data_IF_643059101264
#
_entry.id   IF_643059101264
#
_cell.length_a   1.000
_cell.length_b   1.000
_cell.length_c   1.000
_cell.angle_alpha   90.00
_cell.angle_beta   90.00
_cell.angle_gamma   90.00
#
_symmetry.space_group_name_H-M   'P 1'
#
loop_
_entity.id
_entity.type
_entity.pdbx_description
1 polymer ?
#
# COMPACT_ATOMS: atom_id res chain seq x y z
N UNK A 1 55.72 1.23 28.08
CA UNK A 1 54.50 0.48 27.91
C UNK A 1 53.43 1.45 28.78
N UNK A 2 52.12 1.71 28.45
CA UNK A 2 51.76 1.04 27.55
C UNK A 2 50.12 2.33 27.08
N UNK A 3 49.94 1.94 25.90
CA UNK A 3 48.84 2.31 25.10
C UNK A 3 47.53 1.84 25.95
N UNK A 4 46.73 2.90 26.23
CA UNK A 4 45.14 2.62 26.90
C UNK A 4 44.79 2.95 25.42
N UNK A 5 44.06 1.61 24.76
CA UNK A 5 42.95 1.76 23.35
C UNK A 5 42.00 2.04 23.89
N UNK A 6 41.03 3.58 24.17
CA UNK A 6 39.73 4.24 23.61
C UNK A 6 38.54 3.15 22.89
N UNK A 7 38.69 2.17 22.96
CA UNK A 7 37.30 1.61 21.55
C UNK A 7 36.19 2.15 22.33
N UNK A 8 36.24 3.33 21.18
CA UNK A 8 34.29 4.49 21.58
C UNK A 8 33.45 3.12 20.63
N UNK A 9 32.91 2.89 21.34
CA UNK A 9 31.12 2.16 21.15
C UNK A 9 30.57 3.27 20.27
N UNK A 10 30.68 3.03 19.05
CA UNK A 10 30.01 4.03 17.60
C UNK A 10 28.47 4.01 18.21
N UNK A 11 27.64 5.14 18.14
CA UNK A 11 26.45 5.22 18.42
C UNK A 11 25.22 4.93 17.45
N UNK A 12 24.26 4.52 17.03
CA UNK A 12 23.65 4.29 16.12
C UNK A 12 23.26 5.11 15.73
N UNK A 13 23.16 6.53 15.59
CA UNK A 13 22.85 7.65 15.05
C UNK A 13 23.84 7.87 13.93
N UNK A 14 25.55 7.26 13.79
CA UNK A 14 26.16 7.80 13.27
C UNK A 14 26.07 6.55 12.01
N UNK A 15 25.73 5.20 12.01
CA UNK A 15 24.99 4.56 11.50
C UNK A 15 24.03 5.10 10.43
N UNK A 16 23.06 5.39 10.68
CA UNK A 16 21.98 5.70 10.18
C UNK A 16 22.85 7.62 9.20
N UNK A 17 23.68 8.08 9.82
CA UNK A 17 24.09 9.16 9.38
C UNK A 17 24.77 8.78 8.14
N UNK A 18 25.76 8.00 8.17
CA UNK A 18 26.67 7.34 6.99
C UNK A 18 25.67 6.62 5.95
N UNK A 19 24.27 6.10 6.35
CA UNK A 19 23.55 5.34 5.37
C UNK A 19 23.42 6.84 4.60
N UNK A 20 22.51 7.62 5.16
CA UNK A 20 22.34 9.53 4.75
C UNK A 20 23.32 9.88 3.57
N UNK A 21 24.51 10.15 3.99
CA UNK A 21 25.44 10.34 3.08
C UNK A 21 25.65 9.38 2.40
N UNK A 22 25.61 8.03 2.20
CA UNK A 22 25.62 7.66 1.45
C UNK A 22 24.38 7.20 -0.15
N UNK A 23 23.39 7.61 0.88
CA UNK A 23 22.04 7.90 0.43
C UNK A 23 22.61 9.29 -1.05
N UNK A 24 22.57 10.03 -0.27
CA UNK A 24 22.78 11.77 -0.90
C UNK A 24 23.95 11.34 -1.76
N UNK A 25 25.13 11.18 -1.54
CA UNK A 25 26.55 10.42 -2.38
C UNK A 25 25.43 9.73 -3.71
N UNK A 26 24.81 8.77 -3.58
CA UNK A 26 23.94 8.01 -4.58
C UNK A 26 23.03 8.80 -5.09
N UNK A 27 22.34 9.76 -5.12
CA UNK A 27 21.12 10.57 -5.11
C UNK A 27 21.84 11.64 -5.94
N UNK A 28 23.30 12.35 -5.41
CA UNK A 28 23.94 13.23 -6.40
C UNK A 28 24.90 12.81 -7.16
N UNK A 29 25.38 11.67 -7.54
CA UNK A 29 25.74 10.46 -8.51
C UNK A 29 24.67 10.09 -9.67
N UNK A 30 23.27 9.72 -8.83
CA UNK A 30 22.00 9.75 -9.96
C UNK A 30 21.54 10.89 -10.84
N UNK A 31 21.74 11.74 -9.81
CA UNK A 31 21.07 13.39 -10.72
C UNK A 31 22.25 13.87 -11.17
N UNK A 32 23.57 13.51 -10.90
CA UNK A 32 24.85 13.59 -12.35
C UNK A 32 24.38 12.86 -13.48
N UNK A 33 24.05 11.93 -13.49
CA UNK A 33 24.08 10.76 -14.36
C UNK A 33 22.85 10.85 -15.03
N UNK A 34 21.87 11.11 -14.96
CA UNK A 34 20.53 11.42 -15.71
C UNK A 34 20.64 12.57 -17.02
N UNK A 35 21.48 13.36 -16.48
CA UNK A 35 21.74 14.49 -17.99
C UNK A 35 22.60 13.39 -18.96
N UNK A 36 23.22 12.83 -18.70
CA UNK A 36 24.28 12.10 -19.66
C UNK A 36 23.38 10.66 -19.95
N UNK A 37 22.52 10.08 -19.47
CA UNK A 37 21.51 8.96 -19.78
C UNK A 37 20.25 9.74 -20.70
N UNK A 38 19.75 10.87 -20.47
CA UNK A 38 18.85 11.48 -21.27
C UNK A 38 19.72 11.98 -22.19
N UNK A 39 19.95 11.36 -23.17
CA UNK A 39 20.42 11.46 -24.78
C UNK A 39 18.67 11.54 -25.71
N UNK A 40 17.89 12.81 -24.61
CA UNK A 40 16.26 12.63 -25.02
C UNK A 40 15.92 14.22 -24.50
N UNK A 41 16.79 15.17 -24.05
CA UNK A 41 16.13 16.57 -24.55
C UNK A 41 15.26 16.74 -25.62
N UNK A 42 16.10 15.89 -26.40
CA UNK A 42 15.07 15.73 -27.43
C UNK A 42 14.15 15.13 -28.16
N UNK A 43 13.79 14.40 -27.29
CA UNK A 43 12.66 12.96 -27.20
C UNK A 43 11.32 13.35 -26.67
N UNK A 44 11.82 15.02 -25.51
CA UNK A 44 10.52 15.31 -24.91
C UNK A 44 10.24 16.78 -25.96
N UNK A 45 10.89 17.07 -26.29
CA UNK A 45 11.22 18.08 -27.01
C UNK A 45 10.30 17.26 -28.40
N UNK A 46 10.86 16.69 -29.16
CA UNK A 46 10.33 15.61 -30.37
C UNK A 46 8.67 15.62 -30.07
N UNK A 47 8.70 14.81 -28.78
CA UNK A 47 7.00 14.92 -28.62
C UNK A 47 6.34 16.04 -28.53
N UNK A 48 6.59 17.36 -27.82
CA UNK A 48 6.37 18.29 -27.92
C UNK A 48 5.73 18.87 -29.53
N UNK A 49 6.83 18.82 -29.99
CA UNK A 49 6.71 20.08 -31.90
C UNK A 49 6.17 18.62 -32.48
N UNK A 50 5.73 17.18 -31.93
CA UNK A 50 4.68 16.12 -33.14
C UNK A 50 3.77 16.68 -32.23
N UNK A 51 3.33 16.77 -31.05
CA UNK A 51 1.72 17.30 -30.31
C UNK A 51 1.37 18.52 -31.29
N UNK A 52 2.47 19.52 -31.03
CA UNK A 52 2.43 20.54 -31.95
C UNK A 52 1.59 20.78 -33.43
N UNK A 53 2.12 19.80 -34.16
CA UNK A 53 2.26 19.71 -35.50
C UNK A 53 0.96 18.61 -35.37
N UNK A 54 0.81 17.94 -34.76
CA UNK A 54 -0.56 17.13 -34.92
C UNK A 54 -1.52 18.16 -35.06
N UNK A 55 -1.94 19.25 -34.22
CA UNK A 55 -2.56 20.34 -33.41
C UNK A 55 -2.69 21.11 -35.05
N UNK A 56 -1.60 21.39 -35.41
CA UNK A 56 -1.54 21.99 -36.81
C UNK A 56 -2.35 21.50 -37.89
N UNK A 57 -2.34 20.15 -38.11
CA UNK A 57 -2.11 19.40 -39.58
C UNK A 57 -4.12 18.86 -38.94
N UNK A 58 -4.41 18.82 -37.94
CA UNK A 58 -6.15 18.61 -37.61
C UNK A 58 -7.01 20.53 -38.00
N UNK A 59 -6.10 21.37 -38.05
CA UNK A 59 -6.31 22.54 -38.38
C UNK A 59 -6.59 22.79 -40.31
N UNK A 60 -5.59 21.82 -40.53
CA UNK A 60 -5.35 22.18 -42.09
C UNK A 60 -6.44 21.13 -43.00
N UNK A 61 -6.86 20.17 -42.26
CA UNK A 61 -7.31 19.22 -43.28
C UNK A 61 -9.28 19.55 -42.91
N UNK A 62 -9.48 20.45 -42.86
CA UNK A 62 -10.79 20.74 -42.70
C UNK A 62 -11.25 21.18 -43.82
N UNK A 63 -10.18 21.40 -45.05
CA UNK A 63 -10.10 21.63 -46.64
C UNK A 63 -9.44 20.93 -47.19
N UNK A 64 -9.82 19.94 -48.27
CA UNK A 64 -9.66 19.10 -49.19
C UNK A 64 -9.46 17.38 -49.16
N UNK A 65 -10.43 16.75 -49.81
CA UNK A 65 -10.18 15.78 -50.68
C UNK A 65 -9.78 13.97 -49.89
N UNK A 66 -10.29 13.00 -50.39
CA UNK A 66 -10.93 11.98 -49.77
C UNK A 66 -10.23 11.19 -50.65
N UNK A 67 -9.15 10.94 -50.07
CA UNK A 67 -7.92 9.81 -50.49
C UNK A 67 -6.35 9.57 -50.20
N UNK A 68 -6.42 9.12 -48.72
CA UNK A 68 -4.99 8.97 -48.18
C UNK A 68 -5.46 7.43 -47.26
N UNK A 69 -4.71 6.25 -47.28
CA UNK A 69 -4.85 5.10 -46.06
C UNK A 69 -4.89 5.89 -44.94
N UNK A 70 -5.21 6.12 -44.19
CA UNK A 70 -5.40 6.54 -43.18
C UNK A 70 -4.56 5.50 -41.75
N UNK A 71 -2.93 5.69 -41.76
CA UNK A 71 -2.69 5.22 -40.71
C UNK A 71 -1.77 6.10 -39.93
N UNK A 72 -2.64 7.45 -39.35
CA UNK A 72 -1.88 8.20 -38.36
C UNK A 72 -1.44 7.68 -37.23
N UNK A 73 0.27 7.76 -36.56
CA UNK A 73 0.47 7.06 -35.44
C UNK A 73 -0.16 7.81 -34.01
N UNK A 74 -0.86 9.37 -34.54
CA UNK A 74 -1.77 10.06 -33.30
C UNK A 74 -3.19 9.11 -33.26
N UNK A 75 -3.67 8.42 -34.22
CA UNK A 75 -4.64 7.38 -33.69
C UNK A 75 -4.35 6.29 -32.76
N UNK A 76 -3.14 5.58 -32.92
CA UNK A 76 -2.94 4.72 -31.67
C UNK A 76 -2.18 5.50 -30.79
N UNK A 77 -2.07 6.19 -30.20
CA UNK A 77 -1.74 7.38 -28.49
C UNK A 77 -3.00 7.64 -28.10
N UNK A 78 -4.05 8.30 -29.09
CA UNK A 78 -5.13 8.46 -28.69
C UNK A 78 -5.95 6.94 -28.18
N UNK A 79 -6.09 6.09 -28.36
CA UNK A 79 -6.39 4.78 -27.97
C UNK A 79 -5.84 4.33 -27.04
N UNK A 80 -4.38 4.38 -26.74
CA UNK A 80 -3.99 4.02 -25.32
C UNK A 80 -4.43 4.94 -24.30
N UNK A 81 -4.51 6.19 -24.61
CA UNK A 81 -5.44 7.48 -23.41
C UNK A 81 -6.56 6.85 -22.96
N UNK A 82 -7.20 6.65 -24.12
CA UNK A 82 -8.52 5.91 -23.40
C UNK A 82 -8.33 4.67 -23.36
N UNK A 83 -7.87 3.54 -23.49
CA UNK A 83 -7.21 2.74 -22.36
C UNK A 83 -7.36 2.62 -21.37
N UNK A 84 -6.18 3.98 -21.14
CA UNK A 84 -5.87 4.08 -19.66
C UNK A 84 -6.84 4.62 -18.79
N UNK A 85 -7.77 5.47 -19.38
CA UNK A 85 -9.15 6.16 -18.74
C UNK A 85 -10.11 5.36 -18.76
N UNK A 86 -9.81 3.78 -19.50
CA UNK A 86 -11.35 3.12 -19.42
C UNK A 86 -10.67 1.84 -17.90
N UNK A 87 -9.28 1.55 -17.76
CA UNK A 87 -9.08 0.84 -16.35
C UNK A 87 -9.02 2.07 -15.44
N UNK A 88 -8.50 3.32 -15.47
CA UNK A 88 -8.63 3.93 -14.32
C UNK A 88 -10.01 3.70 -13.79
N UNK A 89 -10.96 3.87 -14.45
CA UNK A 89 -12.39 3.88 -14.14
C UNK A 89 -12.86 2.53 -13.41
N UNK A 90 -12.43 1.74 -14.71
CA UNK A 90 -12.93 0.40 -13.64
C UNK A 90 -12.21 -0.12 -12.34
N UNK A 91 -10.98 0.27 -11.89
CA UNK A 91 -10.15 0.25 -11.11
C UNK A 91 -11.04 1.17 -9.72
N UNK A 92 -11.33 2.36 -10.36
CA UNK A 92 -11.93 3.47 -9.03
C UNK A 92 -13.87 3.12 -9.07
N UNK A 93 -14.24 2.03 -10.20
CA UNK A 93 -15.59 1.55 -9.51
C UNK A 93 -15.54 0.04 -8.88
N UNK A 94 -14.52 -0.85 -9.41
CA UNK A 94 -13.75 -2.09 -8.24
C UNK A 94 -13.73 -1.81 -6.77
N UNK A 95 -12.88 -0.47 -6.57
CA UNK A 95 -11.95 0.05 -5.30
C UNK A 95 -13.93 0.64 -4.54
N UNK A 96 -14.85 1.38 -5.40
CA UNK A 96 -16.32 1.28 -4.41
C UNK A 96 -16.89 0.30 -3.78
N UNK A 97 -16.86 -0.69 -4.80
CA UNK A 97 -17.61 -1.57 -4.97
C UNK A 97 -16.47 -3.08 -3.47
N UNK A 98 -16.03 -2.49 -3.55
CA UNK A 98 -14.73 -3.56 -2.26
C UNK A 98 -14.89 -3.10 -1.28
N UNK A 99 -15.24 -1.88 -0.73
CA UNK A 99 -15.71 -1.74 0.48
C UNK A 99 -16.83 -2.13 0.86
N UNK A 100 -17.94 -2.38 0.12
CA UNK A 100 -19.44 -3.16 0.23
C UNK A 100 -19.04 -4.64 0.50
N UNK A 101 -18.07 -5.04 0.05
CA UNK A 101 -18.12 -6.71 0.43
C UNK A 101 -17.55 -7.30 1.41
N UNK A 102 -17.13 -6.17 2.24
CA UNK A 102 -16.87 -6.54 4.05
C UNK A 102 -18.30 -6.74 4.97
N UNK A 103 -18.83 -7.33 5.70
CA UNK A 103 -19.70 -7.09 6.69
C UNK A 103 -19.14 -6.54 8.16
N UNK A 104 -18.12 -6.71 8.20
CA UNK A 104 -17.19 -6.13 9.36
C UNK A 104 -16.25 -5.40 9.00
N UNK A 105 -15.86 -4.74 9.99
CA UNK A 105 -14.32 -3.83 10.36
C UNK A 105 -13.88 -4.04 11.46
N UNK A 106 -12.57 -3.92 12.23
CA UNK A 106 -11.82 -3.40 13.59
C UNK A 106 -11.77 -2.35 14.07
N UNK A 107 -11.97 -1.65 12.85
CA UNK A 107 -11.48 0.20 13.35
C UNK A 107 -13.11 0.97 12.92
N UNK A 108 -13.62 1.90 13.91
CA UNK A 108 -15.05 2.30 13.66
C UNK A 108 -14.78 3.73 12.40
N UNK A 109 -15.70 3.47 11.56
CA UNK A 109 -15.79 4.21 10.35
C UNK A 109 -17.00 4.95 11.21
N UNK A 110 -16.96 6.31 10.84
CA UNK A 110 -18.18 7.08 11.31
C UNK A 110 -19.66 7.07 9.99
N UNK A 111 -18.99 6.54 9.03
CA UNK A 111 -20.21 6.34 7.62
C UNK A 111 -20.51 4.85 7.41
N UNK A 112 -20.32 3.95 7.52
CA UNK A 112 -20.43 2.38 7.35
C UNK A 112 -20.53 1.68 8.14
N UNK A 113 -18.96 1.73 9.12
CA UNK A 113 -19.00 0.42 10.00
C UNK A 113 -18.94 1.41 11.60
N UNK A 114 -20.34 1.57 11.69
CA UNK A 114 -20.69 2.27 13.06
C UNK A 114 -21.03 1.63 14.44
N UNK A 115 -21.46 0.75 13.99
CA UNK A 115 -22.10 -0.35 15.09
C UNK A 115 -21.48 -1.26 16.02
N UNK A 116 -20.89 -0.96 16.93
CA UNK A 116 -20.03 -1.48 17.98
C UNK A 116 -20.61 -3.17 18.47
N UNK A 117 -19.94 -4.38 18.34
CA UNK A 117 -20.09 -5.27 18.20
C UNK A 117 -18.75 -6.52 19.02
N UNK A 118 -19.35 -6.95 19.88
CA UNK A 118 -17.96 -8.52 20.40
C UNK A 118 -18.49 -9.39 20.09
N UNK A 119 -17.43 -10.01 19.31
CA UNK A 119 -17.69 -11.90 19.32
C UNK A 119 -18.31 -12.71 20.81
N UNK A 120 -18.96 -13.70 20.82
CA UNK A 120 -19.17 -14.38 21.74
C UNK A 120 -17.88 -14.97 22.52
N UNK A 121 -17.72 -15.55 22.01
CA UNK A 121 -16.27 -16.83 22.59
C UNK A 121 -14.85 -15.72 22.93
N UNK A 122 -14.79 -15.03 22.21
CA UNK A 122 -13.38 -14.69 22.54
C UNK A 122 -13.37 -12.99 22.59
N UNK A 123 -14.87 -12.26 22.64
CA UNK A 123 -14.64 -10.92 23.27
C UNK A 123 -13.90 -10.12 22.27
N UNK A 124 -13.71 -10.25 21.38
CA UNK A 124 -12.71 -9.69 19.87
C UNK A 124 -13.60 -8.25 19.75
N UNK A 125 -13.29 -6.99 19.68
CA UNK A 125 -14.53 -5.65 19.36
C UNK A 125 -14.22 -5.74 17.51
N UNK A 126 -15.35 -5.85 17.04
CA UNK A 126 -15.16 -4.91 16.03
C UNK A 126 -16.78 -3.78 15.54
N UNK A 127 -16.90 -3.57 14.16
CA UNK A 127 -18.09 -2.47 13.88
C UNK A 127 -18.89 -3.52 12.65
N UNK A 128 -19.68 -2.77 12.74
CA UNK A 128 -20.96 -3.29 11.26
C UNK A 128 -21.36 -2.28 10.77
N UNK A 129 -21.92 -2.55 9.65
CA UNK A 129 -23.41 -2.27 8.48
C UNK A 129 -24.69 -2.01 9.61
N UNK A 130 -24.86 -0.93 9.05
CA UNK A 130 -26.66 -1.16 9.08
C UNK A 130 -27.10 -2.50 8.71
N UNK A 131 -28.56 -2.95 9.47
CA UNK A 131 -29.00 -4.21 9.14
C UNK A 131 -28.45 -5.38 9.07
N UNK A 132 -26.81 -5.24 9.73
CA UNK A 132 -26.69 -6.80 9.81
C UNK A 132 -27.11 -7.42 10.80
N UNK A 133 -27.69 -7.10 11.86
CA UNK A 133 -28.53 -8.30 12.42
C UNK A 133 -29.47 -8.60 12.07
N UNK A 134 -30.08 -8.24 10.78
CA UNK A 134 -31.04 -8.92 9.72
C UNK A 134 -30.69 -9.72 8.60
N UNK A 135 -28.89 -9.24 8.36
CA UNK A 135 -28.82 -10.59 7.27
C UNK A 135 -27.97 -11.18 8.27
N UNK A 136 -27.84 -11.14 8.83
CA UNK A 136 -26.89 -12.53 10.21
C UNK A 136 -27.61 -12.43 11.87
N UNK A 137 -28.49 -12.81 12.05
CA UNK A 137 -29.32 -12.49 13.63
C UNK A 137 -28.19 -13.91 14.42
N UNK A 138 -28.64 -13.08 15.34
CA UNK A 138 -27.89 -13.94 16.94
C UNK A 138 -28.45 -15.11 16.80
N UNK A 139 -27.89 -16.54 16.84
CA UNK A 139 -27.87 -18.13 17.30
C UNK A 139 -28.06 -18.51 15.83
N UNK A 140 -27.92 -17.79 14.66
CA UNK A 140 -27.80 -18.83 13.19
C UNK A 140 -26.71 -19.27 12.72
N UNK A 141 -26.31 -19.98 11.89
CA UNK A 141 -24.98 -20.69 11.96
C UNK A 141 -24.19 -19.38 10.90
N UNK A 142 -25.04 -18.80 10.04
CA UNK A 142 -24.08 -17.72 9.29
C UNK A 142 -23.55 -16.91 10.01
N UNK A 143 -24.47 -16.68 11.38
CA UNK A 143 -23.81 -15.41 12.50
C UNK A 143 -22.05 -16.24 13.19
N UNK A 144 -22.74 -17.39 13.45
CA UNK A 144 -21.56 -18.47 14.38
C UNK A 144 -19.95 -18.56 12.94
N UNK A 145 -20.17 -18.70 11.84
CA UNK A 145 -19.26 -18.72 10.70
C UNK A 145 -19.18 -17.69 10.47
N UNK A 146 -19.43 -16.39 10.84
CA UNK A 146 -18.79 -14.93 10.35
C UNK A 146 -17.93 -14.40 11.51
N UNK A 147 -18.46 -14.62 12.84
CA UNK A 147 -17.58 -15.08 14.43
C UNK A 147 -16.46 -15.63 13.99
N UNK A 148 -16.30 -16.76 13.75
CA UNK A 148 -15.41 -17.17 13.84
C UNK A 148 -14.02 -17.13 12.54
N UNK A 149 -15.00 -16.62 11.82
CA UNK A 149 -13.97 -15.96 10.61
C UNK A 149 -13.32 -14.58 10.83
N UNK A 150 -13.98 -13.82 11.60
CA UNK A 150 -13.70 -12.42 12.56
C UNK A 150 -12.76 -13.03 13.12
N UNK A 151 -12.67 -14.22 13.98
CA UNK A 151 -11.76 -14.45 15.25
C UNK A 151 -10.59 -15.28 14.46
N UNK A 152 -10.35 -16.28 13.56
CA UNK A 152 -9.61 -16.47 12.65
C UNK A 152 -8.51 -15.07 12.02
N UNK A 153 -9.25 -14.02 11.25
CA UNK A 153 -8.55 -13.13 10.89
C UNK A 153 -7.80 -12.03 11.89
N UNK A 154 -8.58 -11.64 13.23
CA UNK A 154 -7.86 -11.58 14.26
C UNK A 154 -6.82 -11.76 14.52
N UNK A 155 -6.45 -13.31 15.05
CA UNK A 155 -5.15 -14.01 14.94
C UNK A 155 -4.35 -14.31 14.22
N UNK A 156 -4.44 -14.37 12.97
CA UNK A 156 -3.90 -14.19 12.15
C UNK A 156 -3.15 -12.90 11.93
N UNK A 157 -3.82 -12.21 12.01
CA UNK A 157 -3.84 -10.34 11.51
C UNK A 157 -2.02 -10.10 12.78
N UNK A 158 -3.03 -10.37 14.49
CA UNK A 158 -2.01 -10.45 15.88
C UNK A 158 -0.80 -11.03 15.69
N UNK A 159 -1.12 -12.31 15.02
CA UNK A 159 0.16 -13.26 14.96
C UNK A 159 1.45 -12.49 14.22
N UNK A 160 0.89 -11.64 12.76
CA UNK A 160 1.84 -11.24 12.44
C UNK A 160 2.12 -10.16 12.72
N UNK A 161 1.40 -9.07 13.72
CA UNK A 161 2.17 -8.02 14.36
C UNK A 161 3.07 -8.41 15.24
N UNK A 162 2.48 -9.62 16.11
CA UNK A 162 3.13 -10.11 17.41
C UNK A 162 4.94 -10.57 16.94
N UNK A 163 5.16 -11.05 15.77
CA UNK A 163 6.46 -11.46 15.27
C UNK A 163 7.07 -10.21 14.44
N UNK A 164 6.76 -9.14 13.84
CA UNK A 164 6.92 -7.92 13.85
C UNK A 164 7.83 -7.60 14.69
N UNK A 165 6.65 -7.28 15.82
CA UNK A 165 7.24 -6.62 17.34
C UNK A 165 8.26 -7.22 17.77
N UNK A 166 8.40 -8.39 17.52
CA UNK A 166 9.54 -9.78 18.71
C UNK A 166 10.94 -9.29 17.98
N UNK A 167 10.24 -9.34 16.35
CA UNK A 167 11.50 -9.11 15.50
C UNK A 167 12.29 -7.98 15.42
N UNK A 168 11.48 -6.47 16.09
CA UNK A 168 11.99 -5.34 15.98
C UNK A 168 12.91 -5.79 18.05
N UNK A 169 12.15 -6.11 18.83
CA UNK A 169 12.13 -6.10 19.92
C UNK A 169 13.89 -6.63 19.97
N UNK A 170 14.02 -7.97 19.22
CA UNK A 170 15.54 -8.78 19.01
C UNK A 170 16.20 -7.82 18.40
N UNK A 171 15.98 -7.12 17.30
CA UNK A 171 17.19 -6.08 16.34
C UNK A 171 17.37 -4.65 17.22
N UNK A 172 16.62 -4.41 18.06
CA UNK A 172 17.16 -3.28 19.36
C UNK A 172 18.00 -3.63 20.18
N UNK A 173 17.83 -4.76 20.65
CA UNK A 173 18.77 -5.28 22.21
C UNK A 173 17.42 -4.57 23.10
N UNK A 174 16.53 -4.25 23.22
CA UNK A 174 15.84 -3.42 24.27
C UNK A 174 15.15 -4.86 25.05
N UNK A 175 15.62 -5.07 25.76
CA UNK A 175 14.39 -6.05 26.26
C UNK A 175 12.95 -5.52 26.70
N UNK A 176 12.86 -4.30 26.95
CA UNK A 176 11.54 -2.98 27.12
C UNK A 176 11.09 -3.18 26.23
N UNK A 177 11.07 -3.09 25.17
CA UNK A 177 10.32 -2.80 23.41
C UNK A 177 9.00 -3.01 23.72
N UNK A 178 8.09 -2.61 23.70
CA UNK A 178 6.33 -2.89 23.69
C UNK A 178 6.27 -3.61 22.50
N UNK A 179 5.43 -4.83 23.07
CA UNK A 179 5.03 -5.63 21.93
C UNK A 179 3.58 -6.03 22.21
N UNK A 180 2.55 -5.11 21.87
CA UNK A 180 1.18 -4.87 22.51
C UNK A 180 0.33 -5.64 21.67
N UNK A 181 0.30 -6.17 20.46
CA UNK A 181 0.12 -7.11 19.54
C UNK A 181 0.18 -8.70 19.95
N UNK A 182 1.36 -9.03 20.41
CA UNK A 182 1.84 -10.13 21.52
C UNK A 182 0.91 -10.10 22.96
N UNK A 183 0.76 -9.12 23.56
CA UNK A 183 0.20 -9.11 24.80
C UNK A 183 -1.29 -9.05 24.67
N UNK A 184 -1.77 -8.46 23.29
CA UNK A 184 -3.46 -9.22 23.01
C UNK A 184 -3.48 -10.72 22.97
N UNK A 185 -3.04 -11.33 22.01
CA UNK A 185 -2.76 -12.78 21.80
C UNK A 185 -2.53 -13.41 23.22
N UNK A 186 -1.78 -13.10 23.89
CA UNK A 186 -1.45 -13.70 25.05
C UNK A 186 -3.35 -13.75 25.82
N UNK A 187 -3.27 -12.17 26.29
CA UNK A 187 -4.88 -12.02 26.91
C UNK A 187 -6.18 -12.52 26.34
N UNK A 188 -6.22 -13.64 25.51
CA UNK A 188 -7.36 -14.05 24.57
C UNK A 188 -6.65 -15.52 24.66
N UNK A 189 -5.82 -15.57 25.49
CA UNK A 189 -4.93 -17.46 25.53
C UNK A 189 -4.53 -17.85 24.71
N UNK A 190 -3.82 -17.41 23.54
CA UNK A 190 -3.16 -17.97 22.57
C UNK A 190 -1.66 -18.05 22.20
N UNK A 191 -1.20 -19.06 22.96
CA UNK A 191 0.58 -19.12 22.80
C UNK A 191 1.30 -18.62 21.75
N UNK A 192 1.81 -17.42 22.69
CA UNK A 192 3.12 -17.45 21.49
C UNK A 192 4.09 -18.40 20.62
N UNK A 193 4.42 -19.40 21.66
CA UNK A 193 5.65 -20.01 21.39
C UNK A 193 5.31 -20.41 20.35
N UNK A 194 4.25 -20.88 19.39
CA UNK A 194 3.79 -21.68 18.48
C UNK A 194 4.37 -20.69 17.22
N UNK A 195 4.58 -19.06 17.38
CA UNK A 195 4.93 -18.35 16.28
C UNK A 195 6.22 -18.53 15.99
N UNK A 196 7.27 -19.65 15.38
CA UNK A 196 8.48 -20.04 14.65
C UNK A 196 8.55 -18.63 14.44
N UNK A 197 9.57 -18.16 14.97
CA UNK A 197 11.01 -17.06 14.80
C UNK A 197 11.72 -16.70 13.41
#
# INVERSE_FOLDING_TARGET
>A
MDRTNNEYVQSPWRKNYQQFNNFNASYEDFKATIPSRLNGKDQVASYAIQIENCIRDTNYYRKKDNTVPRTSKCGEAMCFFFFFLIIAGLITWGLIHISSLYPYSYSKDPFIYRHHMKTGNFGIDFYVKSGFNKKHPVGTPARVKLEDEIIKHFNETEQRYCHHELWYKYLSADSKYPTPSCNKLLSKGINITSINL
#
